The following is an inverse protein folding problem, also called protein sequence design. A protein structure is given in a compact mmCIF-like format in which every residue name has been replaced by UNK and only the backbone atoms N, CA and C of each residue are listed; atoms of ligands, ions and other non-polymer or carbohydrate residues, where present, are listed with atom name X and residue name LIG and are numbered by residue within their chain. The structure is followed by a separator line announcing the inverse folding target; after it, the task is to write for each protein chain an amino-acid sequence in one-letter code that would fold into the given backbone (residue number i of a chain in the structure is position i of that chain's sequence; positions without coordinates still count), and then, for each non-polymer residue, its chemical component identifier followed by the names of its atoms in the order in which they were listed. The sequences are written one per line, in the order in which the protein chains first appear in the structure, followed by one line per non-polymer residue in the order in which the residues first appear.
data_IF_941643243380
#
_entry.id   IF_941643243380
#
_cell.length_a   1.000
_cell.length_b   1.000
_cell.length_c   1.000
_cell.angle_alpha   90.00
_cell.angle_beta   90.00
_cell.angle_gamma   90.00
#
_symmetry.space_group_name_H-M   'P 1'
#
loop_
_entity.id
_entity.type
_entity.pdbx_description
1 polymer ?
#
# COMPACT_ATOMS: atom_id res chain seq x y z
N UNK A 1 -11.52 -12.96 8.75
CA UNK A 1 -12.25 -12.31 8.02
C UNK A 1 -11.23 -10.85 7.40
N UNK A 2 -11.09 -9.77 8.52
CA UNK A 2 -10.36 -8.47 8.17
C UNK A 2 -8.68 -9.25 7.86
N UNK A 3 -8.72 -9.87 8.71
CA UNK A 3 -7.11 -10.23 8.63
C UNK A 3 -6.19 -11.12 7.33
N UNK A 4 -7.57 -11.55 7.10
CA UNK A 4 -7.39 -12.60 5.24
C UNK A 4 -7.31 -11.68 4.28
N UNK A 5 -8.07 -10.60 4.39
CA UNK A 5 -8.13 -9.15 3.35
C UNK A 5 -6.83 -8.44 3.52
N UNK A 6 -5.96 -8.94 4.63
CA UNK A 6 -4.85 -7.87 4.84
C UNK A 6 -3.94 -8.88 4.39
N UNK A 7 -3.57 -10.03 4.58
CA UNK A 7 -2.59 -10.84 4.07
C UNK A 7 -2.77 -11.37 2.70
N UNK A 8 -4.09 -10.86 2.27
CA UNK A 8 -4.48 -10.66 0.57
C UNK A 8 -3.83 -9.47 -0.24
N UNK A 9 -4.20 -8.60 0.38
CA UNK A 9 -3.72 -7.34 0.12
C UNK A 9 -2.27 -7.21 0.11
N UNK A 10 -1.80 -7.63 0.96
CA UNK A 10 -0.05 -8.02 1.66
C UNK A 10 0.53 -8.57 0.00
N UNK A 11 -0.16 -9.71 -0.54
CA UNK A 11 -0.34 -10.62 -1.06
C UNK A 11 0.29 -9.54 -2.47
N UNK A 12 -0.88 -9.38 -3.02
CA UNK A 12 -0.90 -8.53 -4.36
C UNK A 12 -0.62 -7.35 -4.49
N UNK A 13 0.09 -6.39 -3.35
CA UNK A 13 0.78 -5.82 -3.11
C UNK A 13 2.55 -6.03 -3.74
N UNK A 14 3.14 -7.37 -3.02
CA UNK A 14 4.55 -7.67 -3.79
C UNK A 14 4.37 -8.03 -4.96
N UNK A 15 3.29 -8.95 -5.45
CA UNK A 15 3.08 -9.42 -6.79
C UNK A 15 2.73 -8.01 -8.03
N UNK A 16 2.35 -6.49 -7.39
CA UNK A 16 1.88 -5.53 -8.56
C UNK A 16 3.30 -4.98 -7.99
N UNK A 17 4.09 -4.67 -7.14
CA UNK A 17 5.73 -4.23 -7.39
C UNK A 17 6.06 -5.26 -7.93
N UNK A 18 6.37 -6.22 -7.86
CA UNK A 18 7.55 -7.19 -8.88
C UNK A 18 7.38 -7.24 -10.09
N UNK A 19 6.12 -7.26 -10.43
CA UNK A 19 5.21 -7.19 -12.28
C UNK A 19 5.75 -6.00 -12.64
N UNK A 20 4.80 -4.74 -11.82
CA UNK A 20 4.73 -3.85 -12.89
C UNK A 20 5.67 -2.04 -11.62
N UNK A 21 6.45 -2.90 -11.02
CA UNK A 21 6.78 -1.83 -10.26
C UNK A 21 6.76 -0.88 -9.07
N UNK A 22 7.43 -0.04 -8.21
CA UNK A 22 6.70 0.36 -6.91
C UNK A 22 6.13 1.54 -7.41
N UNK A 23 6.40 2.46 -8.66
CA UNK A 23 6.13 3.28 -9.05
C UNK A 23 4.76 3.72 -9.99
N UNK A 24 3.86 2.22 -10.36
CA UNK A 24 3.07 2.32 -11.15
C UNK A 24 1.73 2.49 -10.44
N UNK A 25 0.75 3.02 -11.48
CA UNK A 25 -0.47 3.64 -10.81
C UNK A 25 -0.96 2.41 -10.06
N UNK A 26 -1.37 1.19 -10.36
CA UNK A 26 -1.95 -0.04 -9.94
C UNK A 26 -1.13 -0.37 -8.49
N UNK A 27 0.19 -0.04 -8.27
CA UNK A 27 1.13 -0.52 -7.37
C UNK A 27 0.44 0.61 -6.31
N UNK A 28 0.76 1.72 -6.66
CA UNK A 28 -0.09 2.51 -5.42
C UNK A 28 -1.25 2.59 -5.23
N UNK A 29 -2.58 2.66 -5.75
CA UNK A 29 -3.69 2.25 -5.48
C UNK A 29 -3.49 0.78 -4.79
N UNK A 30 -2.87 -0.36 -4.64
CA UNK A 30 -2.91 -1.34 -3.56
C UNK A 30 -2.23 -0.74 -2.42
N UNK A 31 -1.23 0.05 -2.27
CA UNK A 31 -0.82 0.17 -1.02
C UNK A 31 -2.09 1.23 -0.27
N UNK A 32 -2.67 1.99 -1.14
CA UNK A 32 -3.30 2.91 -0.54
C UNK A 32 -4.64 2.03 0.28
N UNK A 33 -4.84 1.40 -0.57
CA UNK A 33 -6.27 0.14 -0.39
C UNK A 33 -5.61 -0.59 1.07
N UNK A 34 -4.60 -1.42 0.99
CA UNK A 34 -3.71 -1.72 2.25
C UNK A 34 -3.53 -1.19 3.49
N UNK A 35 -3.04 0.04 3.54
CA UNK A 35 -3.12 1.18 4.54
C UNK A 35 -4.60 1.46 5.05
N UNK A 36 -5.57 1.30 4.40
CA UNK A 36 -7.10 1.51 4.64
C UNK A 36 -7.70 0.42 5.07
N UNK A 37 -7.17 -0.74 4.93
CA UNK A 37 -7.47 -1.90 5.89
C UNK A 37 -6.83 -2.42 7.02
N UNK A 38 -5.38 -1.63 6.92
CA UNK A 38 -4.24 -1.80 8.51
C UNK A 38 -5.59 -0.98 9.42
N UNK A 39 -5.88 0.21 8.58
CA UNK A 39 -6.92 1.08 9.97
C UNK A 39 -7.99 0.79 10.73
N UNK A 40 -8.29 -0.33 9.27
CA UNK A 40 -9.93 -0.90 9.95
C UNK A 40 -9.45 -1.68 10.85
N UNK A 41 -8.40 -2.75 11.56
CA UNK A 41 -8.43 -3.98 12.39
C UNK A 41 -7.18 -3.03 13.57
N UNK A 42 -7.36 -1.87 13.86
CA UNK A 42 -6.54 -0.68 14.89
C UNK A 42 -4.79 -1.29 14.64
N UNK A 43 -4.28 -1.93 13.35
CA UNK A 43 -3.36 -1.65 13.16
C UNK A 43 -2.55 -0.21 12.85
N UNK A 44 -2.85 0.85 13.38
CA UNK A 44 -2.35 2.39 12.80
C UNK A 44 -1.06 2.45 12.51
N UNK A 45 -0.05 1.71 13.51
CA UNK A 45 1.29 2.39 13.26
C UNK A 45 1.57 1.70 11.37
N UNK A 46 1.04 -0.01 11.29
CA UNK A 46 1.58 -0.22 10.03
C UNK A 46 0.70 0.55 8.93
N UNK A 47 -0.26 1.21 8.91
CA UNK A 47 -1.17 1.60 8.28
C UNK A 47 0.20 3.10 7.87
N UNK A 48 0.27 3.64 9.15
CA UNK A 48 1.17 5.04 9.22
C UNK A 48 2.28 5.05 7.99
N UNK A 49 3.02 3.51 8.02
CA UNK A 49 4.33 3.56 7.72
C UNK A 49 3.82 3.04 6.30
N UNK A 50 3.11 2.35 5.95
CA UNK A 50 2.60 1.98 4.16
C UNK A 50 2.30 3.73 3.77
N UNK A 51 1.64 4.52 4.24
CA UNK A 51 0.91 5.85 3.73
C UNK A 51 2.09 6.63 3.81
N UNK A 52 2.67 6.83 4.65
CA UNK A 52 4.07 7.54 4.46
C UNK A 52 4.82 6.88 3.29
N UNK A 53 5.54 5.65 3.21
CA UNK A 53 6.25 5.36 2.11
C UNK A 53 5.34 5.69 1.14
N UNK A 54 4.50 5.52 0.59
CA UNK A 54 3.36 5.51 -0.38
C UNK A 54 3.53 7.07 -0.77
N UNK A 55 3.58 7.98 0.15
CA UNK A 55 3.37 9.58 -0.21
C UNK A 55 4.76 9.96 -0.84
N UNK A 56 5.78 9.66 -0.08
CA UNK A 56 7.09 9.99 -0.72
C UNK A 56 7.42 9.45 -1.99
N UNK A 57 7.19 8.01 -2.29
CA UNK A 57 7.48 7.55 -3.74
C UNK A 57 6.10 8.51 -4.71
N UNK A 58 4.87 9.04 -4.18
CA UNK A 58 4.32 9.82 -5.00
C UNK A 58 4.74 11.43 -5.19
N UNK A 59 5.20 12.13 -4.09
CA UNK A 59 5.55 13.38 -4.34
C UNK A 59 6.75 12.98 -5.53
N UNK A 60 7.86 12.01 -5.48
CA UNK A 60 8.96 11.63 -6.10
C UNK A 60 8.51 11.49 -8.01
N UNK A 61 7.48 10.97 -7.61
CA UNK A 61 6.47 10.54 -9.05
C UNK A 61 6.29 11.77 -9.76
N UNK A 62 5.28 13.01 -9.29
CA UNK A 62 4.42 13.65 -9.58
C UNK A 62 5.22 15.13 -9.83
N UNK A 63 6.50 15.19 -9.14
CA UNK A 63 7.26 16.47 -9.10
C UNK A 63 6.33 18.08 -8.35
N UNK A 64 6.83 18.82 -7.95
CA UNK A 64 6.23 19.80 -7.31
C UNK A 64 5.10 20.95 -8.18
#
# INVERSE_FOLDING_TARGET
RNEEALGLGERVLADRERLLGPDHPATLTARANLAVSYRSVGRNLEALDLREWVLADMERLLGP
#
